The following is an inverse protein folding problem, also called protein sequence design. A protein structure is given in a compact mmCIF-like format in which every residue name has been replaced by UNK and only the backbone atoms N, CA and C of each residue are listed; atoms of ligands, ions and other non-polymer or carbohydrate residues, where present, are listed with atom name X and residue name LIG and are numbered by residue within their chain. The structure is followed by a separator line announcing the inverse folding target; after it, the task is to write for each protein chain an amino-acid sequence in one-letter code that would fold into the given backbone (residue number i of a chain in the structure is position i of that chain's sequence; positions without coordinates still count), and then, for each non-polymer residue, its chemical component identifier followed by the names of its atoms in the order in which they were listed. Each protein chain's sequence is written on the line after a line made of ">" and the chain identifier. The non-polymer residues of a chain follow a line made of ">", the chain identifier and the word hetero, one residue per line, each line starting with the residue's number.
data_IF_729933607105
#
_entry.id   IF_729933607105
#
_cell.length_a   1.000
_cell.length_b   1.000
_cell.length_c   1.000
_cell.angle_alpha   90.00
_cell.angle_beta   90.00
_cell.angle_gamma   90.00
#
_symmetry.space_group_name_H-M   'P 1'
#
loop_
_entity.id
_entity.type
_entity.pdbx_description
1 polymer ?
#
# COMPACT_ATOMS: atom_id res chain seq x y z
N UNK A 1 -44.83 -18.41 -7.84
CA UNK A 1 -45.14 -19.85 -7.08
C UNK A 1 -45.87 -21.07 -7.70
N UNK A 2 -45.20 -21.26 -8.90
CA UNK A 2 -45.18 -22.67 -9.44
C UNK A 2 -44.27 -23.58 -9.40
N UNK A 3 -42.77 -23.10 -9.38
CA UNK A 3 -41.87 -24.15 -9.52
C UNK A 3 -41.34 -24.40 -8.21
N UNK A 4 -41.16 -23.02 -7.12
CA UNK A 4 -40.83 -23.13 -5.56
C UNK A 4 -41.68 -23.09 -5.06
N UNK A 5 -41.94 -23.66 -3.83
CA UNK A 5 -42.62 -24.22 -2.68
C UNK A 5 -42.81 -22.74 -1.51
N UNK A 6 -41.59 -22.28 -1.32
CA UNK A 6 -41.48 -21.06 -0.23
C UNK A 6 -40.64 -19.94 -1.61
N UNK A 7 -40.21 -19.09 -1.08
CA UNK A 7 -39.11 -17.96 -1.58
C UNK A 7 -37.80 -18.55 -0.51
N UNK A 8 -37.82 -19.06 0.18
CA UNK A 8 -36.36 -19.66 1.09
C UNK A 8 -35.81 -20.88 0.03
N UNK A 9 -36.94 -21.52 -0.57
CA UNK A 9 -36.28 -22.38 -1.85
C UNK A 9 -36.03 -21.83 -2.70
N UNK A 10 -35.64 -20.49 -3.51
CA UNK A 10 -35.08 -19.95 -4.45
C UNK A 10 -33.22 -19.82 -4.94
N UNK A 11 -33.07 -20.68 -5.06
CA UNK A 11 -32.03 -20.54 -5.55
C UNK A 11 -31.35 -19.14 -5.83
N UNK A 12 -30.05 -18.75 -5.02
CA UNK A 12 -29.64 -17.26 -5.45
C UNK A 12 -29.23 -16.83 -6.84
N UNK A 13 -28.88 -17.60 -7.71
CA UNK A 13 -28.69 -16.84 -9.19
C UNK A 13 -30.16 -16.07 -9.17
N UNK A 14 -31.12 -17.03 -10.12
CA UNK A 14 -32.47 -16.84 -10.53
C UNK A 14 -33.29 -16.05 -9.78
N UNK A 15 -33.19 -15.93 -7.84
CA UNK A 15 -33.75 -15.26 -7.51
C UNK A 15 -33.00 -13.88 -7.71
N UNK A 16 -31.90 -13.59 -7.36
CA UNK A 16 -31.17 -12.08 -7.27
C UNK A 16 -31.37 -11.73 -8.60
N UNK A 17 -31.26 -12.31 -9.92
CA UNK A 17 -31.42 -12.26 -11.40
C UNK A 17 -33.03 -11.55 -11.49
N UNK A 18 -33.94 -11.61 -10.51
CA UNK A 18 -35.62 -11.45 -10.37
C UNK A 18 -35.33 -10.05 -9.96
N UNK A 19 -34.37 -9.69 -9.29
CA UNK A 19 -34.43 -8.49 -8.88
C UNK A 19 -34.43 -7.37 -9.43
N UNK A 20 -35.10 -5.68 -9.17
CA UNK A 20 -35.09 -4.88 -9.96
C UNK A 20 -33.77 -4.08 -10.06
N UNK A 21 -33.40 -3.92 -10.99
CA UNK A 21 -32.16 -2.87 -10.90
C UNK A 21 -31.55 -2.00 -10.12
N UNK A 22 -30.84 -1.53 -9.27
CA UNK A 22 -30.95 -0.55 -8.96
C UNK A 22 -30.43 1.31 -9.76
N UNK A 23 -30.74 1.95 -9.10
CA UNK A 23 -31.05 3.35 -10.15
C UNK A 23 -28.95 3.54 -10.24
N UNK A 24 -29.37 3.39 -11.86
CA UNK A 24 -27.81 3.45 -12.51
C UNK A 24 -26.68 2.05 -12.58
N UNK A 25 -27.34 1.15 -11.66
CA UNK A 25 -26.97 -0.32 -12.23
C UNK A 25 -27.64 -1.05 -12.64
N UNK A 26 -26.62 -2.40 -13.20
CA UNK A 26 -27.57 -3.34 -14.21
C UNK A 26 -27.81 -4.64 -13.19
N UNK A 27 -27.49 -4.32 -11.74
CA UNK A 27 -27.97 -5.94 -11.27
C UNK A 27 -28.72 -5.35 -9.64
N UNK A 28 -29.65 -5.95 -9.24
CA UNK A 28 -30.37 -5.85 -8.02
C UNK A 28 -29.65 -6.05 -6.49
N UNK A 29 -30.30 -5.41 -5.57
CA UNK A 29 -29.86 -5.30 -4.29
C UNK A 29 -29.16 -6.61 -3.38
N UNK A 30 -29.14 -7.94 -4.06
CA UNK A 30 -28.65 -8.97 -3.78
C UNK A 30 -27.19 -9.08 -4.39
N UNK A 31 -27.23 -9.03 -5.94
CA UNK A 31 -26.34 -9.13 -6.42
C UNK A 31 -25.06 -7.89 -6.18
N UNK A 32 -25.80 -6.80 -6.25
CA UNK A 32 -24.51 -5.53 -5.98
C UNK A 32 -23.79 -5.57 -4.33
N UNK A 33 -24.63 -6.11 -3.54
CA UNK A 33 -23.60 -6.56 -2.66
C UNK A 33 -23.04 -7.16 -2.50
N UNK A 34 -23.37 -8.57 -2.73
CA UNK A 34 -22.42 -9.93 -3.02
C UNK A 34 -20.94 -9.30 -4.16
N UNK A 35 -21.28 -8.83 -5.31
CA UNK A 35 -20.73 -8.45 -6.41
C UNK A 35 -19.56 -7.04 -5.08
N UNK A 36 -19.98 -6.00 -4.75
CA UNK A 36 -19.42 -5.14 -4.12
C UNK A 36 -18.35 -5.92 -2.87
N UNK A 37 -19.03 -6.45 -2.16
CA UNK A 37 -18.40 -7.08 -0.88
C UNK A 37 -16.95 -7.87 -1.78
N UNK A 38 -17.01 -8.74 -2.47
CA UNK A 38 -16.39 -9.62 -2.99
C UNK A 38 -15.11 -8.86 -3.60
N UNK A 39 -15.33 -7.34 -4.60
CA UNK A 39 -14.36 -6.50 -4.85
C UNK A 39 -13.90 -5.74 -4.28
N UNK A 40 -14.39 -5.33 -3.10
CA UNK A 40 -13.66 -4.77 -1.79
C UNK A 40 -12.69 -5.67 -1.18
N UNK A 41 -12.85 -7.10 -1.19
CA UNK A 41 -12.21 -7.67 -0.56
C UNK A 41 -10.97 -7.90 -1.51
N UNK A 42 -11.24 -8.18 -2.85
CA UNK A 42 -10.08 -8.32 -3.32
C UNK A 42 -9.03 -7.28 -3.80
N UNK A 43 -9.66 -5.82 -3.60
CA UNK A 43 -8.74 -4.31 -3.77
C UNK A 43 -8.31 -4.60 -2.43
N UNK A 44 -9.22 -4.97 -1.11
CA UNK A 44 -8.21 -4.30 0.25
C UNK A 44 -7.22 -5.44 0.43
N UNK A 45 -7.55 -7.16 0.51
CA UNK A 45 -6.42 -8.32 0.66
C UNK A 45 -5.42 -8.25 -0.54
N UNK A 46 -5.49 -7.69 -1.50
CA UNK A 46 -4.58 -7.77 -2.64
C UNK A 46 -2.98 -6.91 -2.18
N UNK A 47 -1.70 -7.77 -1.71
CA UNK A 47 -0.73 -6.40 -1.24
C UNK A 47 -0.06 -5.81 -2.45
N UNK A 48 -0.28 -6.04 -3.86
CA UNK A 48 -0.18 -5.72 -5.28
C UNK A 48 -1.15 -5.13 -5.86
N UNK A 49 -2.07 -4.76 -5.07
CA UNK A 49 -3.56 -3.63 -5.48
C UNK A 49 -2.28 -2.14 -6.07
N UNK A 50 -2.72 -1.64 -7.33
CA UNK A 50 -1.69 -1.04 -8.20
C UNK A 50 -1.68 0.43 -7.25
N UNK A 51 -2.96 0.63 -6.58
CA UNK A 51 -2.64 2.20 -5.68
C UNK A 51 -2.26 2.06 -4.20
N UNK A 52 -1.42 0.92 -4.24
CA UNK A 52 -1.49 0.65 -2.20
C UNK A 52 -0.23 1.49 -2.32
N UNK A 53 -0.16 1.94 -1.37
CA UNK A 53 1.16 2.81 -0.56
C UNK A 53 2.31 2.20 -0.05
N UNK A 54 2.21 0.73 0.13
CA UNK A 54 3.36 0.13 0.73
C UNK A 54 4.55 0.24 -0.15
N UNK A 55 5.75 1.16 0.42
CA UNK A 55 6.59 1.55 -0.30
C UNK A 55 7.75 0.14 -0.65
N UNK A 56 7.49 -0.88 -0.19
CA UNK A 56 8.17 -2.03 -0.62
C UNK A 56 7.30 -2.78 -2.34
N UNK A 57 6.22 -1.93 -2.59
CA UNK A 57 5.78 -2.60 -4.02
C UNK A 57 5.06 -1.67 -4.69
N UNK A 58 4.58 -0.53 -3.99
CA UNK A 58 3.66 0.58 -4.61
C UNK A 58 4.44 0.93 -6.17
N UNK A 59 3.69 1.41 -6.54
CA UNK A 59 3.98 2.15 -7.82
C UNK A 59 4.46 3.62 -7.43
N UNK A 60 5.58 4.66 -7.92
CA UNK A 60 5.95 5.98 -7.85
C UNK A 60 4.72 6.67 -8.27
N UNK A 61 4.57 7.79 -8.02
CA UNK A 61 3.25 8.77 -8.49
C UNK A 61 3.64 9.44 -10.04
N UNK A 62 4.63 9.18 -10.44
CA UNK A 62 4.92 9.56 -12.13
C UNK A 62 4.49 8.30 -12.51
N UNK A 63 4.65 7.26 -12.16
CA UNK A 63 4.04 5.78 -12.96
C UNK A 63 2.66 5.35 -12.67
N UNK A 64 2.41 5.79 -11.54
CA UNK A 64 0.42 5.85 -11.34
C UNK A 64 -0.27 7.01 -11.35
N UNK A 65 0.43 8.17 -12.41
CA UNK A 65 -0.16 9.57 -13.33
C UNK A 65 -0.33 8.30 -14.48
N UNK A 66 1.03 8.35 -15.36
CA UNK A 66 0.43 6.99 -16.56
C UNK A 66 -0.45 5.83 -16.32
N UNK A 67 -0.52 5.17 -15.59
CA UNK A 67 -1.74 3.91 -15.41
C UNK A 67 -2.76 4.66 -15.55
N UNK A 68 -2.75 5.82 -14.80
CA UNK A 68 -4.37 6.01 -14.39
C UNK A 68 -4.94 7.01 -16.69
N UNK A 69 -3.66 7.02 -17.24
CA UNK A 69 -4.41 7.77 -18.52
C UNK A 69 -5.22 6.55 -19.88
N UNK A 70 -5.07 4.90 -18.84
CA UNK A 70 -5.16 4.22 -19.61
C UNK A 70 -6.59 4.07 -19.97
N UNK A 71 -6.78 3.66 -21.35
CA UNK A 71 -8.43 3.47 -21.42
C UNK A 71 -8.58 2.17 -21.90
N UNK A 72 -9.60 1.40 -22.15
CA UNK A 72 -9.53 0.21 -23.00
C UNK A 72 -9.85 0.44 -24.39
N UNK A 73 -10.44 1.76 -24.63
CA UNK A 73 -10.55 2.14 -26.04
C UNK A 73 -9.37 2.22 -26.40
N UNK A 74 -8.29 2.90 -25.69
CA UNK A 74 -6.60 2.84 -26.34
C UNK A 74 -6.25 1.54 -25.97
N UNK A 75 -6.58 0.58 -25.61
CA UNK A 75 -5.65 -0.69 -25.43
C UNK A 75 -6.55 -1.62 -26.76
N UNK A 76 -7.63 -1.13 -27.34
CA UNK A 76 -8.34 -1.49 -27.90
C UNK A 76 -7.49 -1.22 -29.60
N UNK A 77 -7.34 -0.05 -29.87
CA UNK A 77 -6.86 0.94 -30.97
C UNK A 77 -5.69 0.21 -31.11
N UNK A 78 -4.80 0.19 -30.05
CA UNK A 78 -3.47 -0.21 -30.27
C UNK A 78 -3.05 -1.73 -30.51
N UNK A 79 -4.28 -2.77 -29.95
CA UNK A 79 -3.61 -4.40 -30.33
C UNK A 79 -4.76 -4.89 -31.45
N UNK A 80 -5.68 -3.98 -31.77
CA UNK A 80 -6.53 -4.54 -32.69
C UNK A 80 -6.71 -4.39 -33.87
N UNK A 81 -6.85 -4.71 -34.88
CA UNK A 81 -7.05 -3.88 -36.84
C UNK A 81 -8.54 -3.27 -36.89
N UNK A 82 -8.44 -2.18 -35.75
CA UNK A 82 -9.81 -1.45 -35.70
C UNK A 82 -9.56 -0.50 -36.67
N UNK A 83 -10.35 0.12 -37.49
CA UNK A 83 -10.71 1.77 -38.63
C UNK A 83 -9.76 2.50 -37.53
N UNK A 84 -8.86 3.76 -37.96
CA UNK A 84 -8.25 4.66 -36.86
C UNK A 84 -9.29 5.48 -36.11
N UNK A 85 -10.42 4.99 -35.84
CA UNK A 85 -11.12 5.67 -34.86
C UNK A 85 -11.64 4.69 -33.71
N UNK A 86 -11.71 5.28 -32.71
CA UNK A 86 -13.13 4.48 -31.87
C UNK A 86 -13.29 5.27 -30.47
N UNK A 87 -14.93 4.80 -29.87
CA UNK A 87 -15.50 5.97 -28.84
C UNK A 87 -14.61 6.14 -27.84
N UNK A 88 -14.48 7.14 -26.76
CA UNK A 88 -13.88 7.54 -26.03
C UNK A 88 -14.08 6.11 -24.79
N UNK A 89 -15.50 6.06 -24.38
CA UNK A 89 -15.78 5.08 -23.51
C UNK A 89 -16.22 3.77 -24.07
N UNK A 90 -15.46 2.50 -23.87
CA UNK A 90 -15.51 1.27 -24.53
C UNK A 90 -16.95 0.50 -23.80
N UNK A 91 -17.16 0.97 -22.97
CA UNK A 91 -18.63 0.64 -22.33
C UNK A 91 -19.75 0.88 -22.43
N UNK A 92 -20.08 2.59 -23.03
CA UNK A 92 -20.82 3.14 -23.38
C UNK A 92 -21.21 3.12 -24.56
N UNK A 93 -22.58 2.88 -24.79
CA UNK A 93 -22.86 3.12 -26.21
C UNK A 93 -22.00 4.17 -26.87
N UNK A 94 -21.68 4.27 -27.90
CA UNK A 94 -21.07 4.63 -28.93
C UNK A 94 -22.08 6.13 -29.69
N UNK A 95 -22.22 7.45 -29.38
CA UNK A 95 -23.04 9.03 -29.54
C UNK A 95 -22.10 9.64 -29.90
N UNK A 96 -22.62 10.53 -31.02
CA UNK A 96 -21.78 11.67 -31.81
C UNK A 96 -21.69 12.49 -30.53
N UNK A 97 -22.13 12.86 -29.65
CA UNK A 97 -22.13 13.96 -28.68
C UNK A 97 -21.62 13.43 -26.82
N UNK A 98 -22.08 12.53 -26.33
CA UNK A 98 -21.93 11.99 -25.06
C UNK A 98 -20.89 10.77 -25.28
N UNK A 99 -20.36 10.11 -26.21
CA UNK A 99 -19.09 9.33 -26.56
C UNK A 99 -18.92 9.01 -28.03
N UNK A 100 -18.12 10.05 -28.41
CA UNK A 100 -17.92 10.07 -29.61
C UNK A 100 -16.53 9.29 -29.94
N UNK A 101 -16.74 8.46 -31.32
CA UNK A 101 -15.91 8.13 -32.16
C UNK A 101 -14.81 9.05 -32.24
N UNK A 102 -13.60 9.15 -31.90
CA UNK A 102 -12.24 9.67 -32.20
C UNK A 102 -11.05 9.24 -32.80
N UNK A 103 -10.24 9.89 -33.73
CA UNK A 103 -9.17 8.77 -34.36
C UNK A 103 -7.92 8.59 -32.81
N UNK A 104 -7.40 7.25 -32.85
CA UNK A 104 -6.89 6.18 -32.22
C UNK A 104 -5.85 7.52 -31.80
N UNK A 105 -5.11 7.62 -32.45
CA UNK A 105 -4.01 8.83 -32.35
C UNK A 105 -4.17 10.18 -31.59
N UNK A 106 -5.28 10.22 -31.34
CA UNK A 106 -5.95 11.88 -30.13
C UNK A 106 -6.03 10.81 -28.78
N UNK A 107 -6.23 9.97 -28.76
CA UNK A 107 -6.37 9.16 -26.99
C UNK A 107 -4.95 9.62 -26.54
N UNK A 108 -5.31 9.69 -24.85
CA UNK A 108 -4.05 9.67 -24.67
C UNK A 108 -3.00 8.11 -24.33
N UNK A 109 -1.80 8.52 -24.09
CA UNK A 109 -1.31 7.16 -24.34
C UNK A 109 -0.32 6.99 -23.15
N UNK A 110 0.49 5.93 -22.49
CA UNK A 110 1.42 5.97 -21.23
C UNK A 110 2.48 6.06 -21.80
N UNK A 111 3.21 7.05 -21.23
CA UNK A 111 4.79 7.46 -21.38
C UNK A 111 5.25 6.42 -20.30
N UNK A 112 6.18 5.14 -21.02
CA UNK A 112 6.94 4.49 -20.27
C UNK A 112 8.47 4.92 -20.03
N UNK A 113 8.39 6.37 -20.20
CA UNK A 113 9.37 6.45 -19.52
C UNK A 113 9.53 7.03 -18.25
N UNK A 114 8.55 6.59 -17.44
CA UNK A 114 8.37 6.78 -16.13
C UNK A 114 8.73 5.70 -15.11
N UNK A 115 9.32 4.17 -16.24
CA UNK A 115 9.59 3.21 -15.69
C UNK A 115 11.15 3.20 -16.35
N UNK A 116 11.78 3.94 -16.57
CA UNK A 116 13.52 4.11 -16.98
C UNK A 116 14.06 3.65 -15.77
N UNK A 117 14.57 2.69 -15.75
CA UNK A 117 16.13 2.83 -14.44
C UNK A 117 16.80 3.65 -14.43
N UNK A 118 16.95 4.37 -14.05
CA UNK A 118 18.63 5.44 -14.09
C UNK A 118 19.36 3.93 -13.78
N UNK A 119 19.79 3.34 -13.96
CA UNK A 119 21.20 2.12 -13.22
C UNK A 119 22.54 3.14 -13.20
N UNK A 120 22.73 4.20 -13.65
CA UNK A 120 23.42 5.40 -13.96
C UNK A 120 23.62 5.94 -12.34
N UNK A 121 22.87 6.62 -11.75
CA UNK A 121 22.52 7.30 -10.71
C UNK A 121 22.61 6.12 -9.52
N UNK A 122 23.04 6.39 -8.66
CA UNK A 122 23.28 5.80 -7.08
C UNK A 122 22.92 6.47 -6.44
N UNK A 123 22.88 6.25 -4.98
CA UNK A 123 22.33 7.06 -3.85
C UNK A 123 24.01 7.90 -3.68
N UNK A 124 23.76 9.30 -2.81
CA UNK A 124 25.15 9.71 -1.97
C UNK A 124 24.70 9.33 -0.41
N UNK A 125 25.31 8.23 0.28
CA UNK A 125 24.94 8.02 1.27
C UNK A 125 26.34 8.03 2.29
N UNK A 126 25.77 8.97 3.59
CA UNK A 126 27.52 9.19 4.18
C UNK A 126 28.60 9.21 3.37
N UNK A 127 28.45 10.60 1.95
CA UNK A 127 29.88 10.62 1.20
C UNK A 127 30.15 9.97 0.35
N UNK A 128 29.18 8.43 0.70
CA UNK A 128 30.11 7.48 -0.23
C UNK A 128 28.31 7.22 -1.29
N UNK A 129 29.22 7.09 -2.70
CA UNK A 129 28.27 6.50 -3.63
C UNK A 129 27.84 5.45 -3.70
N UNK A 130 26.89 5.11 -3.64
CA UNK A 130 25.96 3.59 -3.60
C UNK A 130 24.89 2.85 -4.60
N UNK A 131 25.45 2.25 -5.10
CA UNK A 131 24.62 1.52 -6.30
C UNK A 131 23.01 1.31 -5.85
N UNK A 132 22.35 1.64 -6.65
CA UNK A 132 20.58 0.80 -6.99
C UNK A 132 20.99 -0.35 -6.57
N UNK A 133 19.72 -0.82 -5.25
CA UNK A 133 20.14 -2.36 -4.88
C UNK A 133 21.09 -2.17 -4.05
N UNK A 134 22.25 -1.65 -3.35
CA UNK A 134 22.83 -1.46 -2.42
C UNK A 134 22.69 -0.92 -0.93
N UNK A 135 22.99 -1.58 0.27
CA UNK A 135 23.21 -1.09 1.44
C UNK A 135 24.30 -0.32 2.03
N UNK A 136 23.77 1.08 2.70
CA UNK A 136 25.23 1.58 3.34
C UNK A 136 24.97 2.25 4.59
N UNK A 137 25.62 2.60 5.55
CA UNK A 137 25.54 2.97 7.11
C UNK A 137 26.09 4.44 6.74
N UNK A 138 25.10 5.48 7.08
CA UNK A 138 25.84 6.78 6.80
C UNK A 138 26.25 7.02 8.68
N UNK A 139 26.21 6.28 9.44
CA UNK A 139 26.34 6.60 10.80
C UNK A 139 26.08 5.21 11.51
N UNK A 140 26.65 4.76 12.81
CA UNK A 140 26.66 3.69 13.57
C UNK A 140 25.31 2.75 13.59
N UNK A 141 24.42 3.86 13.76
CA UNK A 141 23.07 3.62 14.06
C UNK A 141 21.68 3.72 12.87
N UNK A 142 22.25 3.81 12.02
CA UNK A 142 21.84 4.15 11.13
C UNK A 142 21.88 3.56 9.50
N UNK A 143 20.91 2.68 8.86
CA UNK A 143 21.42 1.96 7.96
C UNK A 143 20.26 2.58 6.84
N UNK A 144 20.90 2.54 5.17
CA UNK A 144 20.11 3.00 4.20
C UNK A 144 20.06 1.97 3.01
N UNK A 145 19.49 2.07 1.95
CA UNK A 145 19.18 1.57 1.24
C UNK A 145 18.83 2.41 -0.19
N UNK A 146 19.66 2.10 -1.12
CA UNK A 146 19.49 2.98 -2.48
C UNK A 146 18.72 2.49 -3.01
N UNK A 147 17.28 2.76 -3.07
CA UNK A 147 16.52 2.92 -4.53
C UNK A 147 16.47 3.63 -5.59
N UNK A 148 15.63 3.52 -6.57
CA UNK A 148 15.63 3.96 -7.66
C UNK A 148 14.84 5.21 -7.47
N UNK A 149 14.23 5.93 -6.25
CA UNK A 149 13.52 7.12 -5.84
C UNK A 149 14.47 7.92 -4.94
N UNK A 150 15.84 7.27 -4.91
CA UNK A 150 16.71 8.03 -3.77
C UNK A 150 17.24 6.98 -2.63
N UNK A 151 17.68 7.19 -1.61
CA UNK A 151 18.73 6.74 -0.62
C UNK A 151 17.06 6.17 0.91
N UNK A 152 16.27 5.20 1.43
CA UNK A 152 15.75 5.27 2.48
C UNK A 152 16.93 4.81 3.29
N UNK A 153 16.43 5.46 4.40
CA UNK A 153 17.12 4.82 6.05
C UNK A 153 16.54 5.33 6.90
N UNK A 154 16.51 3.83 7.45
CA UNK A 154 16.22 3.95 8.76
C UNK A 154 16.77 3.46 9.99
N UNK A 155 16.61 3.85 11.17
CA UNK A 155 17.30 3.74 12.50
C UNK A 155 17.73 2.48 12.61
N UNK A 156 18.49 1.54 13.11
CA UNK A 156 19.15 0.64 13.63
C UNK A 156 18.38 0.30 15.29
N UNK A 157 18.02 -0.82 15.77
CA UNK A 157 18.19 -0.66 17.23
C UNK A 157 19.20 -1.48 17.65
N UNK A 158 19.57 -1.26 18.96
CA UNK A 158 21.30 -1.52 19.19
C UNK A 158 20.63 -2.24 20.57
N UNK A 159 21.08 -3.86 20.39
CA UNK A 159 21.04 -4.47 21.98
C UNK A 159 22.30 -4.55 22.78
N UNK A 160 22.91 -4.47 22.45
CA UNK A 160 24.26 -3.80 22.94
C UNK A 160 25.70 -3.31 22.74
N UNK A 161 25.90 -1.76 23.61
CA UNK A 161 25.98 -1.17 23.60
C UNK A 161 28.03 -0.87 23.46
N UNK A 162 28.03 -1.77 24.86
CA UNK A 162 29.32 -2.40 25.09
C UNK A 162 29.85 -2.70 23.29
N UNK A 163 29.05 -3.65 22.67
CA UNK A 163 29.85 -3.99 21.35
C UNK A 163 29.75 -2.93 20.34
N UNK A 164 28.77 -1.90 20.37
CA UNK A 164 28.99 -1.04 19.26
C UNK A 164 29.96 -0.20 19.95
N UNK A 165 30.55 -0.03 20.77
CA UNK A 165 31.79 0.78 21.68
C UNK A 165 32.95 -0.39 21.04
N UNK A 166 32.85 -1.52 20.80
CA UNK A 166 34.53 -1.78 20.54
C UNK A 166 34.09 -2.01 18.96
N UNK A 167 33.07 -1.45 18.09
CA UNK A 167 33.30 -1.76 16.49
C UNK A 167 33.20 -0.18 16.35
N UNK A 168 33.09 0.82 16.73
CA UNK A 168 33.10 2.39 16.43
C UNK A 168 33.58 3.15 17.58
N UNK A 169 34.31 4.08 17.30
CA UNK A 169 34.92 5.32 18.22
C UNK A 169 33.92 5.96 18.92
N UNK A 170 34.06 6.08 20.07
CA UNK A 170 33.31 7.06 20.89
C UNK A 170 32.40 8.82 20.53
N UNK A 171 33.39 8.76 19.53
CA UNK A 171 33.47 10.16 19.35
C UNK A 171 32.21 10.34 18.24
N UNK A 172 32.03 9.35 17.25
CA UNK A 172 31.28 9.26 16.21
C UNK A 172 29.93 8.76 17.29
N UNK A 173 29.98 7.36 18.00
CA UNK A 173 28.68 7.01 18.45
C UNK A 173 27.69 8.19 18.98
N UNK A 174 28.40 9.84 19.46
CA UNK A 174 28.04 10.77 20.47
C UNK A 174 27.23 11.80 19.74
N UNK A 175 27.99 11.49 18.32
CA UNK A 175 27.48 12.48 17.00
C UNK A 175 26.30 12.07 16.41
N UNK A 176 25.91 10.53 16.43
CA UNK A 176 24.86 10.12 16.27
C UNK A 176 23.56 10.04 17.09
N UNK A 177 22.68 10.73 16.60
CA UNK A 177 21.58 11.45 17.63
C UNK A 177 20.72 10.18 17.92
N UNK A 178 21.02 9.00 17.22
CA UNK A 178 20.66 7.57 17.27
C UNK A 178 20.62 6.78 17.93
N UNK A 179 22.05 6.46 18.01
CA UNK A 179 23.23 6.11 18.86
C UNK A 179 23.38 6.72 20.50
N UNK A 180 23.26 7.81 20.64
CA UNK A 180 23.05 9.19 21.72
C UNK A 180 22.20 8.29 22.74
N UNK A 181 20.92 8.49 21.59
CA UNK A 181 19.88 8.09 22.56
C UNK A 181 19.72 6.92 22.86
N UNK A 182 19.90 5.71 22.60
CA UNK A 182 19.84 4.09 22.81
C UNK A 182 21.20 3.86 23.76
N UNK A 183 22.11 4.36 23.57
CA UNK A 183 24.16 3.85 24.43
C UNK A 183 24.48 5.25 25.40
N UNK A 184 24.52 6.20 25.05
CA UNK A 184 24.08 7.73 25.66
C UNK A 184 24.63 7.32 27.43
N UNK A 185 24.00 6.74 28.20
CA UNK A 185 24.12 7.03 29.51
C UNK A 185 25.31 5.42 29.78
N UNK A 186 25.56 4.63 28.97
CA UNK A 186 26.97 3.66 29.32
C UNK A 186 28.20 4.11 28.76
N UNK A 187 27.98 5.15 27.61
CA UNK A 187 29.15 6.02 27.39
C UNK A 187 29.53 6.96 28.23
N UNK A 188 28.47 7.69 28.58
CA UNK A 188 29.39 8.33 29.65
C UNK A 188 29.80 8.14 30.83
N UNK A 189 29.43 6.82 30.93
CA UNK A 189 30.36 6.28 32.79
C UNK A 189 31.72 5.46 32.92
N UNK A 190 32.16 5.95 31.65
CA UNK A 190 33.41 5.15 31.47
C UNK A 190 34.56 5.67 32.58
N UNK A 191 34.26 6.28 33.63
CA UNK A 191 35.03 6.88 34.57
C UNK A 191 34.38 6.28 36.31
N UNK A 192 34.09 5.32 35.97
CA UNK A 192 33.55 4.62 37.30
C UNK A 192 33.51 3.30 37.54
N UNK A 193 34.76 2.70 38.07
CA UNK A 193 34.87 1.08 38.50
C UNK A 193 33.18 0.48 38.86
N UNK A 194 33.43 -0.79 38.31
CA UNK A 194 32.78 -1.69 38.95
C UNK A 194 32.16 -2.12 40.39
N UNK A 195 30.65 -1.00 40.31
CA UNK A 195 29.97 -1.00 41.25
C UNK A 195 28.58 -1.07 41.08
N UNK A 196 28.19 -2.35 41.79
CA UNK A 196 26.71 -2.64 42.15
C UNK A 196 25.70 -1.11 41.91
N UNK A 197 25.07 -0.73 41.53
CA UNK A 197 23.98 -0.03 41.66
C UNK A 197 23.07 -0.66 42.04
N UNK A 198 22.51 -0.85 42.97
CA UNK A 198 20.88 -1.23 43.76
C UNK A 198 19.88 0.11 43.30
N UNK A 199 18.97 -0.27 42.77
CA UNK A 199 17.85 0.50 42.63
C UNK A 199 17.99 1.95 41.51
N UNK A 200 17.39 1.29 40.36
CA UNK A 200 16.68 1.96 39.56
C UNK A 200 15.48 1.46 39.29
N UNK A 201 14.19 1.47 39.93
CA UNK A 201 12.49 1.34 40.09
C UNK A 201 12.89 1.23 38.40
N UNK A 202 12.40 0.22 37.63
CA UNK A 202 11.54 0.27 36.36
C UNK A 202 10.41 1.67 36.10
N UNK A 203 10.81 2.87 35.00
CA UNK A 203 9.11 3.09 35.42
C UNK A 203 8.55 1.61 34.79
N UNK A 204 6.97 2.13 35.75
CA UNK A 204 5.91 1.01 35.68
C UNK A 204 5.34 0.92 34.23
N UNK A 205 5.70 -0.80 34.15
CA UNK A 205 4.68 -1.46 33.24
C UNK A 205 3.62 -0.91 33.17
N UNK A 206 3.16 0.04 32.22
CA UNK A 206 2.04 -0.30 31.93
C UNK A 206 1.70 -1.13 31.10
N UNK A 207 1.74 -2.31 31.46
CA UNK A 207 0.95 -3.72 31.25
C UNK A 207 -0.37 -3.37 31.11
N UNK A 208 -0.78 -2.46 29.91
CA UNK A 208 -2.12 -3.08 29.52
C UNK A 208 -2.31 -4.34 29.66
N UNK A 209 -2.89 -4.97 30.25
CA UNK A 209 -3.54 -6.58 30.24
C UNK A 209 -4.57 -5.67 29.65
N UNK A 210 -4.58 -5.77 28.08
CA UNK A 210 -6.00 -6.52 27.34
C UNK A 210 -6.30 -7.62 28.05
N UNK A 211 -7.43 -7.43 29.54
CA UNK A 211 -8.09 -8.31 29.28
C UNK A 211 -8.81 -9.01 28.04
N UNK A 212 -8.49 -9.70 27.45
CA UNK A 212 -9.20 -10.21 25.47
C UNK A 212 -10.64 -10.80 26.21
N UNK A 213 -11.25 -10.05 27.06
CA UNK A 213 -13.07 -10.67 26.96
C UNK A 213 -13.14 -10.69 25.74
N UNK A 214 -13.08 -12.11 24.75
CA UNK A 214 -13.69 -12.18 23.49
C UNK A 214 -14.58 -11.57 23.92
N UNK A 215 -15.62 -11.16 23.04
CA UNK A 215 -16.77 -10.68 23.01
C UNK A 215 -17.76 -12.08 22.85
N UNK A 216 -18.80 -12.13 23.36
CA UNK A 216 -19.99 -13.46 22.72
C UNK A 216 -20.20 -12.42 21.90
N UNK A 217 -19.91 -12.83 20.95
CA UNK A 217 -20.53 -12.29 19.53
C UNK A 217 -22.00 -13.83 19.34
N UNK A 218 -23.11 -12.71 20.20
CA UNK A 218 -24.23 -13.44 19.85
C UNK A 218 -24.72 -12.88 18.19
N UNK A 219 -24.80 -13.57 17.02
CA UNK A 219 -24.83 -13.54 16.00
C UNK A 219 -26.39 -12.73 15.67
N UNK A 220 -26.00 -11.17 16.17
CA UNK A 220 -27.41 -10.24 15.54
C UNK A 220 -27.09 -10.55 13.87
N UNK A 221 -28.10 -10.77 12.98
CA UNK A 221 -27.38 -11.10 11.63
C UNK A 221 -26.69 -10.02 10.61
N UNK A 222 -26.33 -10.76 9.46
CA UNK A 222 -25.55 -10.16 8.32
C UNK A 222 -26.01 -8.21 8.04
N UNK A 223 -25.35 -7.34 9.13
CA UNK A 223 -25.98 -5.84 8.94
C UNK A 223 -24.63 -5.69 7.65
N UNK A 224 -25.59 -5.09 6.28
CA UNK A 224 -24.58 -4.65 5.59
C UNK A 224 -23.71 -3.34 6.11
N UNK A 225 -22.44 -3.43 5.29
CA UNK A 225 -21.42 -2.23 5.43
C UNK A 225 -22.27 -1.14 5.00
N UNK A 226 -22.11 -0.21 5.33
CA UNK A 226 -22.68 1.07 4.54
C UNK A 226 -21.83 1.53 3.58
N UNK A 227 -22.23 1.77 2.51
CA UNK A 227 -21.62 2.23 1.17
C UNK A 227 -21.88 3.50 0.68
N UNK A 228 -22.49 4.24 1.28
CA UNK A 228 -22.68 5.65 0.60
C UNK A 228 -21.41 6.68 0.85
N UNK A 229 -20.11 5.94 1.76
CA UNK A 229 -18.60 6.68 1.33
C UNK A 229 -18.06 6.36 -0.46
N UNK A 230 -18.88 5.66 -1.22
CA UNK A 230 -18.45 4.89 -2.38
C UNK A 230 -19.51 5.34 -3.21
N UNK A 231 -20.48 5.99 -2.72
CA UNK A 231 -21.63 6.66 -4.17
C UNK A 231 -21.06 8.83 -3.51
N UNK A 232 -19.71 9.08 -4.15
CA UNK A 232 -20.02 10.38 -3.78
C UNK A 232 -18.66 10.75 -5.06
#
# INVERSE_FOLDING_TARGET
>A
KRLYASVDDIDLFPGAMSERPLQGGLVGPTFACIIAIQFRQLRKCDRFWYENEDPSVRFSEAQLAEIRKTTLSKIFCENLDIPGDMQRAAFDLPSNFLNPRIPCHTMPQIDLSAWRENVVQGCQIGGRHVSVGESAFPSPCTSCICTNEGAQCASLRITDCAQLAREWPRDVILRDDVCSAQCGLVLQNNNAPSGNIPGLTAPPLHRAARSRTLPVVTFQGFRFPDLSPFIG
#
